data_IF_081632894875
#
_entry.id   IF_081632894875
#
_cell.length_a   1.000
_cell.length_b   1.000
_cell.length_c   1.000
_cell.angle_alpha   90.00
_cell.angle_beta   90.00
_cell.angle_gamma   90.00
#
_symmetry.space_group_name_H-M   'P 1'
#
loop_
_entity.id
_entity.type
_entity.pdbx_description
1 polymer ?
#
# COMPACT_ATOMS: atom_id res chain seq x y z
N UNK A 1 39.24 -22.14 -15.97
CA UNK A 1 37.58 -22.38 -16.73
C UNK A 1 36.60 -21.94 -16.19
N UNK A 2 35.74 -20.98 -15.78
CA UNK A 2 34.94 -20.37 -15.08
C UNK A 2 33.55 -21.41 -15.73
N UNK A 3 32.42 -22.17 -15.29
CA UNK A 3 31.58 -22.54 -15.17
C UNK A 3 30.90 -21.12 -15.04
N UNK A 4 30.17 -21.06 -16.65
CA UNK A 4 29.06 -19.89 -16.46
C UNK A 4 28.01 -20.92 -15.92
N UNK A 5 27.52 -20.57 -14.82
CA UNK A 5 25.84 -20.79 -13.87
C UNK A 5 25.34 -20.20 -15.01
N UNK A 6 24.29 -21.17 -15.88
CA UNK A 6 22.90 -20.85 -16.26
C UNK A 6 21.83 -20.57 -15.12
N UNK A 7 22.29 -19.20 -15.69
CA UNK A 7 20.80 -18.08 -14.31
C UNK A 7 19.66 -18.47 -15.04
N UNK A 8 18.76 -19.65 -14.76
CA UNK A 8 17.31 -19.66 -14.61
C UNK A 8 16.74 -18.42 -14.22
N UNK A 9 15.88 -18.20 -15.32
CA UNK A 9 14.85 -17.00 -15.04
C UNK A 9 14.07 -17.45 -13.37
N UNK A 10 14.10 -16.42 -12.73
CA UNK A 10 12.89 -16.55 -12.04
C UNK A 10 11.70 -17.32 -12.18
N UNK A 11 11.76 -18.60 -11.48
CA UNK A 11 10.54 -19.31 -12.17
C UNK A 11 9.37 -18.77 -11.16
N UNK A 12 8.00 -18.37 -12.16
CA UNK A 12 6.99 -17.94 -11.91
C UNK A 12 6.33 -19.23 -10.69
N UNK A 13 5.76 -19.00 -9.59
CA UNK A 13 5.20 -20.37 -8.79
C UNK A 13 3.87 -20.68 -9.36
N UNK A 14 4.13 -22.16 -9.66
CA UNK A 14 2.53 -22.57 -10.19
C UNK A 14 1.59 -22.27 -9.60
N UNK A 15 0.45 -22.74 -10.52
CA UNK A 15 -0.90 -21.57 -10.12
C UNK A 15 -1.70 -22.58 -9.18
N UNK A 16 -1.96 -22.01 -8.07
CA UNK A 16 -2.90 -22.95 -7.26
C UNK A 16 -4.23 -23.59 -7.67
N UNK A 17 -4.78 -23.98 -7.49
CA UNK A 17 -6.39 -24.65 -7.67
C UNK A 17 -7.63 -23.51 -7.57
N UNK A 18 -7.36 -22.81 -5.95
CA UNK A 18 -7.66 -21.25 -5.68
C UNK A 18 -7.67 -20.70 -6.95
N UNK A 19 -6.25 -20.28 -7.18
CA UNK A 19 -5.90 -19.26 -8.66
C UNK A 19 -6.83 -19.61 -9.69
N UNK A 20 -6.50 -20.89 -10.24
CA UNK A 20 -7.01 -21.09 -11.49
C UNK A 20 -8.65 -20.75 -11.34
N UNK A 21 -9.35 -21.39 -10.07
CA UNK A 21 -11.23 -20.98 -10.34
C UNK A 21 -10.91 -19.40 -10.39
N UNK A 22 -10.21 -18.49 -9.59
CA UNK A 22 -10.05 -17.22 -10.03
C UNK A 22 -10.26 -16.61 -11.24
N UNK A 23 -9.05 -17.39 -12.02
CA UNK A 23 -9.13 -17.12 -13.65
C UNK A 23 -10.05 -17.89 -14.24
N UNK A 24 -11.04 -18.86 -14.48
CA UNK A 24 -12.11 -19.40 -14.37
C UNK A 24 -13.17 -18.28 -14.24
N UNK A 25 -13.51 -17.92 -13.32
CA UNK A 25 -14.01 -16.52 -13.01
C UNK A 25 -14.11 -15.36 -13.94
N UNK A 26 -13.24 -14.88 -14.00
CA UNK A 26 -12.44 -13.70 -14.48
C UNK A 26 -12.63 -14.00 -16.43
N UNK A 27 -12.50 -15.16 -16.94
CA UNK A 27 -12.48 -15.33 -18.28
C UNK A 27 -14.04 -15.77 -18.22
N UNK A 28 -14.70 -16.55 -17.79
CA UNK A 28 -16.19 -16.20 -17.61
C UNK A 28 -17.32 -14.70 -17.64
N UNK A 29 -16.33 -14.04 -16.85
CA UNK A 29 -17.26 -12.99 -16.84
C UNK A 29 -17.21 -11.81 -17.90
N UNK A 30 -18.61 -11.25 -18.15
CA UNK A 30 -18.48 -10.49 -19.46
C UNK A 30 -18.52 -8.60 -18.61
N UNK A 31 -18.48 -8.60 -17.46
CA UNK A 31 -19.48 -7.22 -16.96
C UNK A 31 -19.07 -7.43 -15.71
N UNK A 32 -17.39 -6.14 -15.45
CA UNK A 32 -17.00 -6.52 -14.75
C UNK A 32 -17.00 -5.14 -13.31
N UNK A 33 -17.05 -5.07 -12.06
CA UNK A 33 -16.92 -3.84 -11.63
C UNK A 33 -15.36 -4.54 -10.55
N UNK A 34 -14.68 -3.49 -10.62
CA UNK A 34 -12.98 -3.62 -9.80
C UNK A 34 -13.55 -2.08 -8.50
N UNK A 35 -13.23 -2.84 -7.69
CA UNK A 35 -13.16 -2.01 -6.19
C UNK A 35 -12.00 -1.84 -5.38
N UNK A 36 -11.37 -0.71 -4.81
CA UNK A 36 -9.88 -0.48 -4.09
C UNK A 36 -10.92 -0.65 -2.50
N UNK A 37 -10.18 -0.08 -1.86
CA UNK A 37 -10.11 0.19 -0.36
C UNK A 37 -10.07 1.60 -0.31
N UNK A 38 -10.56 1.94 1.32
CA UNK A 38 -10.20 2.97 1.41
C UNK A 38 -8.96 3.74 1.50
N UNK A 39 -8.63 5.35 0.93
CA UNK A 39 -7.76 5.93 1.07
C UNK A 39 -6.83 5.25 0.34
N UNK A 40 -7.32 4.54 -1.11
CA UNK A 40 -6.30 3.49 -2.13
C UNK A 40 -4.65 4.50 -2.74
N UNK A 41 -4.28 3.27 -2.61
CA UNK A 41 -2.76 3.75 -2.76
C UNK A 41 -2.23 3.42 -3.66
N UNK A 42 -0.89 3.77 -4.29
CA UNK A 42 -0.64 3.42 -5.57
C UNK A 42 -1.03 1.51 -6.38
N UNK A 43 -0.80 0.87 -4.80
CA UNK A 43 -0.35 -0.38 -5.84
C UNK A 43 -2.20 -0.71 -5.47
N UNK A 44 -2.99 -0.42 -4.74
CA UNK A 44 -4.75 -0.53 -5.28
C UNK A 44 -5.03 0.37 -6.42
N UNK A 45 -4.40 1.46 -6.94
CA UNK A 45 -4.76 2.23 -7.78
C UNK A 45 -4.31 1.53 -9.54
N UNK A 46 -2.93 1.59 -9.03
CA UNK A 46 -2.59 0.70 -10.43
C UNK A 46 -2.51 -1.05 -10.78
N UNK A 47 -2.75 -1.49 -9.54
CA UNK A 47 -3.46 -2.81 -9.73
C UNK A 47 -5.00 -2.72 -10.71
N UNK A 48 -5.73 -2.23 -10.05
CA UNK A 48 -6.84 -1.88 -10.74
C UNK A 48 -6.84 -1.05 -12.18
N UNK A 49 -5.96 -0.45 -12.39
CA UNK A 49 -5.42 0.20 -13.78
C UNK A 49 -5.43 -0.89 -14.74
N UNK A 50 -4.39 -1.46 -14.52
CA UNK A 50 -3.49 -2.87 -15.33
C UNK A 50 -4.96 -4.00 -15.20
N UNK A 51 -5.13 -4.24 -14.64
CA UNK A 51 -6.70 -5.65 -14.49
C UNK A 51 -7.62 -4.84 -15.32
N UNK A 52 -8.54 -3.65 -15.51
CA UNK A 52 -9.08 -3.45 -16.51
C UNK A 52 -8.81 -2.83 -17.64
N UNK A 53 -7.54 -2.51 -17.53
CA UNK A 53 -6.33 -2.79 -19.45
C UNK A 53 -6.77 -4.31 -19.83
N UNK A 54 -5.96 -5.14 -19.03
CA UNK A 54 -6.36 -6.82 -19.44
C UNK A 54 -7.85 -7.11 -19.55
N UNK A 55 -9.05 -6.54 -18.63
CA UNK A 55 -10.23 -7.47 -19.06
C UNK A 55 -10.82 -6.78 -20.84
N UNK A 56 -10.73 -5.46 -20.26
CA UNK A 56 -11.07 -4.56 -21.70
C UNK A 56 -10.44 -5.48 -22.92
N UNK A 57 -9.29 -5.46 -22.83
CA UNK A 57 -8.45 -6.65 -24.19
C UNK A 57 -9.05 -7.85 -24.58
N UNK A 58 -9.92 -8.44 -23.47
CA UNK A 58 -10.59 -9.60 -23.58
C UNK A 58 -11.89 -9.41 -24.22
N UNK A 59 -12.83 -8.07 -24.18
CA UNK A 59 -14.03 -7.06 -24.74
C UNK A 59 -14.78 -7.24 -23.85
N UNK A 60 -14.05 -7.70 -22.68
CA UNK A 60 -14.88 -7.14 -21.31
C UNK A 60 -15.64 -5.61 -21.09
N UNK A 61 -16.93 -5.61 -20.44
CA UNK A 61 -16.77 -4.51 -19.77
C UNK A 61 -16.28 -3.91 -18.38
N UNK A 62 -15.70 -2.90 -18.19
CA UNK A 62 -15.21 -2.80 -16.75
C UNK A 62 -15.36 -1.39 -15.99
N UNK A 63 -16.04 -1.49 -15.18
CA UNK A 63 -16.11 -0.26 -14.27
C UNK A 63 -15.28 -0.03 -12.95
N UNK A 64 -14.37 1.16 -12.68
CA UNK A 64 -13.46 1.06 -11.59
C UNK A 64 -14.38 1.84 -10.40
N UNK A 65 -14.28 1.72 -9.37
CA UNK A 65 -15.58 2.10 -8.07
C UNK A 65 -14.75 2.16 -6.74
N UNK A 66 -14.01 3.50 -6.28
CA UNK A 66 -13.71 3.34 -4.95
C UNK A 66 -14.23 4.23 -4.46
N UNK A 67 -14.29 4.17 -2.70
CA UNK A 67 -14.71 4.44 -1.78
C UNK A 67 -14.10 6.13 -1.98
N UNK A 68 -13.37 6.40 -2.02
CA UNK A 68 -12.35 7.95 -2.03
C UNK A 68 -11.75 8.06 -3.72
N UNK A 69 -11.45 9.24 -3.79
CA UNK A 69 -11.10 9.83 -5.14
C UNK A 69 -9.58 9.25 -5.33
N UNK A 70 -9.10 9.37 -6.68
CA UNK A 70 -7.42 9.08 -6.83
C UNK A 70 -6.67 10.35 -6.04
N UNK A 71 -5.87 9.73 -5.52
CA UNK A 71 -4.38 10.60 -5.38
C UNK A 71 -4.05 11.58 -6.29
N UNK A 72 -3.83 13.09 -5.83
CA UNK A 72 -2.77 13.56 -7.06
C UNK A 72 -2.10 13.09 -7.45
N UNK A 73 -1.08 12.54 -6.71
CA UNK A 73 0.63 12.26 -7.65
C UNK A 73 -0.08 11.00 -8.31
N UNK A 74 -1.25 10.45 -8.29
CA UNK A 74 -1.82 9.27 -9.09
C UNK A 74 -2.47 9.49 -9.93
N UNK A 75 -2.69 10.34 -10.64
CA UNK A 75 -3.74 11.18 -11.32
C UNK A 75 -3.05 10.86 -12.59
N UNK A 76 -1.91 10.61 -12.93
CA UNK A 76 -1.42 9.92 -14.33
C UNK A 76 -2.46 8.74 -14.88
N UNK A 77 -2.80 8.13 -14.03
CA UNK A 77 -3.56 6.81 -14.12
C UNK A 77 -4.90 6.49 -14.64
N UNK A 78 -5.27 7.97 -14.58
CA UNK A 78 -6.69 8.65 -14.98
C UNK A 78 -6.44 8.83 -16.10
N UNK A 79 -5.14 8.82 -17.38
CA UNK A 79 -5.62 9.01 -19.03
C UNK A 79 -5.91 7.41 -19.38
N UNK A 80 -5.37 6.73 -18.62
CA UNK A 80 -5.86 5.54 -19.28
C UNK A 80 -7.11 4.37 -18.54
N UNK A 81 -7.64 4.67 -17.69
CA UNK A 81 -8.88 4.01 -17.38
C UNK A 81 -9.48 5.13 -16.38
N UNK A 82 -10.76 5.08 -16.18
CA UNK A 82 -11.86 6.00 -15.81
C UNK A 82 -11.73 5.46 -14.07
N UNK A 83 -11.81 5.85 -12.99
CA UNK A 83 -11.96 5.70 -11.68
C UNK A 83 -13.42 6.64 -11.12
N UNK A 84 -14.03 6.12 -11.17
CA UNK A 84 -15.00 6.83 -10.27
C UNK A 84 -15.16 6.41 -8.73
N UNK A 85 -15.75 7.88 -8.15
CA UNK A 85 -16.07 7.63 -6.72
C UNK A 85 -17.19 7.29 -5.97
N UNK A 86 -17.37 6.12 -5.71
CA UNK A 86 -18.81 5.70 -5.33
C UNK A 86 -19.67 6.87 -4.30
N UNK A 87 -20.42 7.61 -4.35
CA UNK A 87 -21.38 8.28 -4.09
C UNK A 87 -22.64 7.57 -3.08
N UNK A 88 -22.87 6.14 -3.34
CA UNK A 88 -23.70 5.95 -3.03
C UNK A 88 -24.92 5.01 -4.12
N UNK A 89 -26.20 4.89 -3.69
CA UNK A 89 -26.86 3.85 -4.66
C UNK A 89 -26.68 2.35 -5.06
N UNK A 90 -27.01 1.99 -6.48
CA UNK A 90 -26.59 0.84 -6.98
C UNK A 90 -25.43 0.83 -7.79
N UNK A 91 -24.25 -0.06 -8.02
CA UNK A 91 -23.45 -0.07 -8.71
C UNK A 91 -23.86 -0.53 -10.13
N UNK A 92 -22.75 -0.45 -11.63
CA UNK A 92 -23.82 -0.68 -12.64
C UNK A 92 -24.22 -2.51 -12.44
N UNK A 93 -25.01 -2.75 -13.27
CA UNK A 93 -25.11 -4.17 -13.47
C UNK A 93 -24.03 -5.14 -13.82
N UNK A 94 -23.34 -6.26 -13.02
CA UNK A 94 -22.80 -6.80 -13.34
C UNK A 94 -22.70 -8.08 -13.02
N UNK A 95 -21.80 -9.23 -13.65
CA UNK A 95 -21.79 -10.39 -12.88
C UNK A 95 -20.56 -10.70 -12.35
N UNK A 96 -19.62 -10.17 -12.11
CA UNK A 96 -18.17 -10.08 -11.15
C UNK A 96 -17.74 -9.17 -10.63
N UNK A 97 -17.63 -9.01 -9.10
CA UNK A 97 -17.14 -8.07 -8.78
C UNK A 97 -15.78 -8.29 -8.08
N UNK A 98 -14.75 -7.57 -8.63
CA UNK A 98 -12.82 -7.88 -8.09
C UNK A 98 -12.82 -6.63 -7.26
N UNK A 99 -12.18 -7.24 -5.91
CA UNK A 99 -11.69 -6.36 -4.81
C UNK A 99 -9.84 -6.67 -5.54
N UNK A 100 -9.39 -5.63 -5.13
CA UNK A 100 -7.92 -5.66 -5.72
C UNK A 100 -7.51 -4.91 -3.96
N UNK A 101 -6.32 -5.39 -3.64
CA UNK A 101 -5.11 -4.86 -2.41
C UNK A 101 -5.89 -5.31 -0.92
N UNK A 102 -7.07 -6.39 -0.91
CA UNK A 102 -7.51 -6.51 0.59
C UNK A 102 -8.23 -7.27 0.17
N UNK A 103 -8.62 -7.95 1.47
CA UNK A 103 -9.51 -9.28 1.90
C UNK A 103 -10.66 -8.91 2.88
N UNK A 104 -10.52 -7.63 3.75
CA UNK A 104 -11.56 -7.27 4.47
C UNK A 104 -12.91 -6.21 3.76
N UNK A 105 -13.62 -7.08 4.00
CA UNK A 105 -15.17 -5.85 3.25
C UNK A 105 -15.86 -4.75 3.75
N UNK A 106 -15.23 -4.44 5.11
CA UNK A 106 -15.34 -3.18 6.11
C UNK A 106 -13.92 -1.97 4.89
N UNK A 107 -12.86 -2.81 4.78
CA UNK A 107 -12.37 -1.68 3.96
C UNK A 107 -12.67 -1.47 2.44
N UNK A 108 -13.91 -1.36 2.33
CA UNK A 108 -14.38 -0.95 0.81
C UNK A 108 -15.51 0.20 1.49
N UNK A 109 -15.70 0.96 2.46
CA UNK A 109 -16.45 1.35 2.84
C UNK A 109 -18.10 1.37 3.12
N UNK A 110 -18.36 2.55 2.40
CA UNK A 110 -19.71 2.96 1.88
C UNK A 110 -20.29 1.57 0.37
N UNK A 111 -19.09 1.08 -0.38
CA UNK A 111 -19.13 0.62 -1.40
C UNK A 111 -19.67 -1.06 -0.75
N UNK A 112 -19.27 -1.41 0.82
CA UNK A 112 -19.95 -2.72 0.93
C UNK A 112 -20.78 -3.32 1.22
N UNK A 113 -22.05 -2.24 1.30
CA UNK A 113 -23.25 -2.42 1.35
C UNK A 113 -23.79 -2.74 0.08
N UNK A 114 -23.42 -2.13 -1.07
CA UNK A 114 -23.79 -2.17 -2.89
C UNK A 114 -23.38 -3.84 -3.10
N UNK A 115 -21.90 -3.98 -2.61
CA UNK A 115 -21.27 -5.04 -3.23
C UNK A 115 -22.65 -6.61 -2.07
N UNK A 116 -23.00 -6.05 -0.89
CA UNK A 116 -23.75 -7.46 -0.38
C UNK A 116 -25.02 -7.40 -1.28
N UNK A 117 -25.57 -6.87 -1.47
CA UNK A 117 -26.60 -6.72 -2.40
C UNK A 117 -26.69 -6.98 -3.46
N UNK A 118 -25.34 -6.77 -4.61
CA UNK A 118 -25.29 -7.66 -5.69
C UNK A 118 -25.09 -8.59 -5.94
N UNK A 119 -26.26 -9.57 -7.02
CA UNK A 119 -26.33 -11.01 -6.83
C UNK A 119 -24.79 -11.74 -7.46
N UNK A 120 -23.94 -10.82 -8.37
CA UNK A 120 -22.63 -10.95 -8.91
C UNK A 120 -21.46 -12.31 -8.11
N UNK A 121 -20.76 -12.33 -8.52
CA UNK A 121 -19.72 -13.52 -8.10
C UNK A 121 -18.83 -12.22 -7.65
N UNK A 122 -17.77 -12.53 -6.43
CA UNK A 122 -16.97 -11.92 -5.85
C UNK A 122 -15.43 -12.16 -5.89
N UNK A 123 -14.91 -11.86 -6.16
CA UNK A 123 -13.31 -12.58 -6.48
C UNK A 123 -12.58 -11.35 -5.67
N UNK A 124 -11.39 -12.11 -4.98
CA UNK A 124 -10.11 -11.38 -4.12
C UNK A 124 -8.95 -11.46 -4.81
N UNK A 125 -8.21 -10.38 -5.36
CA UNK A 125 -7.35 -10.25 -5.71
C UNK A 125 -6.40 -9.76 -4.58
N UNK A 126 -5.40 -10.06 -4.14
CA UNK A 126 -4.60 -9.47 -3.01
C UNK A 126 -3.33 -10.50 -2.64
N UNK A 127 -2.38 -9.15 -2.15
CA UNK A 127 -0.89 -10.35 -1.41
C UNK A 127 -1.11 -10.06 0.05
N UNK A 128 -2.18 -9.67 0.95
CA UNK A 128 -2.44 -9.95 2.27
C UNK A 128 -2.58 -10.83 3.06
N UNK A 129 -2.22 -10.78 4.32
CA UNK A 129 -3.04 -12.44 5.03
C UNK A 129 -4.05 -12.30 5.53
N UNK A 130 -5.03 -12.30 5.31
CA UNK A 130 -6.19 -12.61 5.68
C UNK A 130 -6.83 -13.87 6.99
N UNK A 131 -7.27 -13.40 8.06
CA UNK A 131 -7.25 -14.47 9.54
C UNK A 131 -9.08 -14.58 9.68
N UNK A 132 -9.96 -13.74 8.14
CA UNK A 132 -11.46 -14.00 8.68
C UNK A 132 -11.82 -15.11 8.27
N UNK A 133 -13.22 -15.54 8.16
CA UNK A 133 -13.76 -16.32 7.23
C UNK A 133 -14.34 -15.58 5.60
N UNK A 134 -13.89 -16.59 4.73
CA UNK A 134 -14.00 -15.59 3.59
C UNK A 134 -15.52 -15.44 2.63
N UNK A 135 -15.39 -14.35 2.30
CA UNK A 135 -16.89 -14.22 2.36
C UNK A 135 -17.05 -13.78 0.68
N UNK A 136 -16.00 -14.33 0.18
CA UNK A 136 -15.88 -14.65 -1.65
C UNK A 136 -16.11 -15.75 -2.14
N UNK A 137 -16.41 -15.54 -3.60
CA UNK A 137 -16.58 -17.39 -4.19
C UNK A 137 -15.24 -17.72 -5.00
N UNK A 138 -14.54 -16.69 -5.04
CA UNK A 138 -12.94 -16.97 -5.28
C UNK A 138 -11.93 -16.02 -5.17
N UNK A 139 -10.41 -16.81 -5.18
CA UNK A 139 -9.33 -15.57 -4.80
C UNK A 139 -8.15 -16.02 -5.22
N UNK A 140 -7.75 -14.84 -5.77
CA UNK A 140 -6.28 -15.18 -6.53
C UNK A 140 -5.00 -14.30 -5.50
N UNK A 141 -4.76 -15.22 -4.49
CA UNK A 141 -3.95 -14.70 -3.70
C UNK A 141 -2.63 -15.21 -3.20
N UNK A 142 -1.49 -14.46 -2.95
CA UNK A 142 -0.19 -14.83 -3.19
C UNK A 142 0.12 -13.85 -1.86
N UNK A 143 0.85 -14.10 -0.42
CA UNK A 143 1.28 -13.36 0.54
C UNK A 143 2.74 -12.54 0.39
N UNK A 144 3.20 -13.83 -0.67
CA UNK A 144 4.82 -14.01 -0.64
C UNK A 144 5.02 -12.69 -1.98
N UNK A 145 4.14 -12.29 -2.97
CA UNK A 145 4.05 -11.37 -3.78
C UNK A 145 4.28 -10.07 -3.43
N UNK A 146 5.01 -9.33 -3.92
CA UNK A 146 5.96 -8.04 -3.48
C UNK A 146 4.47 -6.44 -3.39
N UNK A 147 3.54 -7.25 -4.36
CA UNK A 147 2.58 -6.13 -4.52
C UNK A 147 1.15 -7.00 -5.07
N UNK A 148 0.07 -6.70 -5.18
CA UNK A 148 -1.11 -6.76 -5.96
C UNK A 148 -0.63 -6.61 -7.28
N UNK A 149 0.10 -5.62 -7.96
CA UNK A 149 0.32 -5.77 -9.38
C UNK A 149 1.14 -6.73 -9.68
N UNK A 150 1.89 -7.70 -9.06
CA UNK A 150 2.89 -8.53 -9.34
C UNK A 150 1.72 -9.74 -9.89
N UNK A 151 0.39 -10.45 -8.89
CA UNK A 151 -0.62 -10.97 -9.11
C UNK A 151 -1.58 -10.34 -10.77
N UNK A 152 -1.49 -9.23 -10.65
CA UNK A 152 -2.18 -9.06 -11.76
C UNK A 152 -1.28 -9.34 -12.99
N UNK A 153 -0.48 -9.00 -12.99
CA UNK A 153 0.73 -9.32 -14.07
C UNK A 153 0.93 -10.99 -14.22
N UNK A 154 0.66 -11.35 -13.47
CA UNK A 154 0.49 -13.29 -13.46
C UNK A 154 -0.68 -13.43 -13.93
N UNK A 155 -2.36 -12.72 -13.74
CA UNK A 155 -2.58 -12.86 -14.01
C UNK A 155 -3.04 -12.87 -15.59
N UNK A 156 -2.57 -11.51 -16.17
CA UNK A 156 -2.40 -10.87 -17.60
C UNK A 156 -1.53 -12.35 -18.51
N UNK A 157 -0.58 -12.93 -17.78
CA UNK A 157 -0.28 -13.96 -18.71
C UNK A 157 -0.69 -14.91 -18.55
N UNK A 158 -1.13 -15.50 -17.55
CA UNK A 158 -2.07 -16.54 -17.76
C UNK A 158 -3.61 -16.62 -17.99
N UNK A 159 -3.79 -15.30 -18.92
CA UNK A 159 -5.09 -15.16 -19.50
C UNK A 159 -4.81 -15.00 -21.38
N UNK A 160 -2.85 -15.37 -21.42
CA UNK A 160 -2.99 -14.76 -23.05
C UNK A 160 -2.42 -13.11 -23.27
N UNK A 161 -3.12 -12.31 -22.02
CA UNK A 161 -3.01 -10.92 -22.51
C UNK A 161 -1.74 -10.43 -23.01
N UNK A 162 -1.15 -9.80 -23.75
CA UNK A 162 0.50 -9.12 -24.16
C UNK A 162 0.60 -7.89 -23.49
N UNK A 163 1.76 -7.66 -22.85
CA UNK A 163 1.78 -5.99 -22.00
C UNK A 163 1.80 -5.12 -23.29
N UNK A 164 0.68 -4.27 -22.67
CA UNK A 164 0.62 -2.67 -23.58
C UNK A 164 1.11 -1.82 -22.65
N UNK A 165 0.82 -0.66 -22.89
CA UNK A 165 1.77 0.61 -22.28
C UNK A 165 0.59 0.91 -21.15
N UNK A 166 -0.69 0.62 -21.12
CA UNK A 166 -1.76 0.61 -20.00
C UNK A 166 -1.42 -0.33 -18.91
N UNK A 167 -1.51 -1.33 -18.99
CA UNK A 167 -1.11 -2.68 -18.29
C UNK A 167 0.01 -2.58 -17.61
N UNK A 168 1.37 -1.87 -18.54
CA UNK A 168 2.73 -1.88 -17.74
C UNK A 168 2.45 -0.83 -17.11
N UNK A 169 1.81 0.43 -16.90
CA UNK A 169 2.22 1.68 -16.27
C UNK A 169 1.39 1.41 -15.31
N UNK A 170 0.44 1.03 -14.83
CA UNK A 170 -0.67 0.22 -13.73
C UNK A 170 0.48 -0.67 -13.22
N UNK A 171 0.62 -1.69 -13.38
CA UNK A 171 1.45 -3.25 -13.10
C UNK A 171 2.97 -2.05 -12.33
N UNK A 172 3.75 -1.43 -13.12
CA UNK A 172 4.56 -0.68 -12.42
C UNK A 172 4.43 0.54 -11.18
N UNK A 173 3.39 0.89 -11.67
CA UNK A 173 2.88 1.52 -10.69
C UNK A 173 2.39 1.25 -9.05
N UNK A 174 1.61 -0.35 -9.41
CA UNK A 174 1.50 -0.97 -7.94
C UNK A 174 2.82 -1.77 -7.08
N UNK A 175 3.89 -1.88 -8.21
CA UNK A 175 5.22 -2.27 -7.55
C UNK A 175 5.87 -1.07 -6.98
N UNK A 176 6.24 -0.50 -7.57
CA UNK A 176 7.14 0.73 -6.73
C UNK A 176 6.91 1.38 -6.04
N UNK A 177 4.89 1.51 -5.37
CA UNK A 177 4.62 1.71 -4.73
C UNK A 177 4.64 1.22 -3.29
N UNK A 178 4.41 -0.37 -3.54
CA UNK A 178 4.52 -0.88 -2.33
C UNK A 178 6.26 -1.87 -2.01
N UNK A 179 7.07 -1.86 -3.12
CA UNK A 179 8.01 -2.29 -2.88
C UNK A 179 8.91 -0.51 -2.36
N UNK A 180 8.21 0.54 -1.97
CA UNK A 180 9.13 1.75 -1.82
C UNK A 180 9.98 2.04 -2.53
N UNK A 181 10.09 1.81 -4.28
CA UNK A 181 10.97 1.96 -5.05
C UNK A 181 11.84 0.95 -4.84
N UNK A 182 11.44 -0.19 -4.90
CA UNK A 182 12.85 -1.27 -4.76
C UNK A 182 13.64 -1.51 -3.70
N UNK A 183 13.15 -0.91 -2.40
CA UNK A 183 14.23 -0.67 -1.13
C UNK A 183 13.36 -1.64 0.13
N UNK A 184 12.30 -2.16 0.04
CA UNK A 184 11.89 -2.47 0.90
C UNK A 184 12.41 -4.31 0.76
N UNK A 185 11.58 -4.66 1.94
CA UNK A 185 12.63 -6.50 1.85
C UNK A 185 11.12 -7.69 1.18
N UNK A 186 10.25 -6.67 0.94
CA UNK A 186 9.39 -7.41 0.10
C UNK A 186 9.62 -7.57 -1.25
N UNK A 187 10.88 -6.71 -2.09
CA UNK A 187 11.24 -6.51 -3.14
C UNK A 187 12.02 -7.78 -3.36
N UNK A 188 11.79 -8.72 -4.81
CA UNK A 188 12.43 -9.54 -4.67
C UNK A 188 12.61 -10.01 -5.90
N UNK A 189 13.70 -11.33 -6.47
CA UNK A 189 13.35 -11.58 -8.02
C UNK A 189 12.66 -11.55 -9.42
N UNK A 190 11.46 -11.99 -8.67
CA UNK A 190 10.35 -11.83 -9.77
C UNK A 190 9.84 -10.80 -9.68
N UNK A 191 10.44 -9.17 -8.80
CA UNK A 191 9.21 -8.05 -8.96
C UNK A 191 10.87 -7.82 -9.74
N UNK A 192 12.01 -7.58 -9.69
CA UNK A 192 13.19 -6.97 -10.76
C UNK A 192 12.78 -7.52 -12.08
N UNK A 193 12.36 -9.04 -12.29
CA UNK A 193 11.69 -9.46 -13.43
C UNK A 193 10.81 -8.71 -14.41
N UNK A 194 10.12 -8.48 -13.77
CA UNK A 194 8.56 -8.11 -13.89
C UNK A 194 8.75 -6.24 -14.24
N UNK A 195 9.74 -5.97 -13.28
CA UNK A 195 10.09 -4.43 -14.13
C UNK A 195 10.98 -4.17 -15.01
N UNK A 196 12.00 -5.12 -14.99
CA UNK A 196 12.10 -4.85 -16.37
C UNK A 196 11.87 -5.24 -17.84
N UNK A 197 10.60 -6.50 -17.71
CA UNK A 197 9.70 -6.79 -18.84
C UNK A 197 8.57 -5.12 -18.94
N UNK A 198 8.43 -4.71 -18.26
CA UNK A 198 7.71 -3.48 -18.33
C UNK A 198 8.58 -2.41 -18.29
N UNK A 199 9.41 -2.30 -18.26
CA UNK A 199 9.99 -1.06 -19.45
C UNK A 199 10.66 -1.36 -20.47
N UNK A 200 10.95 -2.75 -20.67
CA UNK A 200 10.85 -3.65 -22.49
C UNK A 200 9.76 -2.66 -23.13
N UNK A 201 8.66 -2.82 -22.35
CA UNK A 201 7.05 -2.38 -22.68
C UNK A 201 6.75 -1.23 -22.86
N UNK A 202 8.12 -0.36 -22.47
CA UNK A 202 7.93 1.23 -22.90
C UNK A 202 7.53 1.79 -21.83
N UNK A 203 7.82 1.61 -20.51
CA UNK A 203 7.60 2.17 -19.26
C UNK A 203 8.96 3.39 -19.21
N UNK A 204 8.41 4.80 -18.95
CA UNK A 204 9.74 5.43 -18.74
C UNK A 204 9.08 5.10 -17.05
N UNK A 205 10.15 4.72 -16.26
CA UNK A 205 10.46 5.39 -14.63
C UNK A 205 10.35 6.64 -14.14
N UNK A 206 10.93 7.69 -14.79
CA UNK A 206 11.35 8.84 -14.54
C UNK A 206 10.04 9.61 -14.28
N UNK A 207 9.41 9.46 -14.81
CA UNK A 207 8.12 10.32 -15.07
C UNK A 207 6.90 9.58 -14.15
N UNK A 208 6.89 8.52 -13.87
CA UNK A 208 6.16 8.23 -12.87
C UNK A 208 6.66 8.37 -11.71
N UNK A 209 8.38 8.20 -11.45
CA UNK A 209 9.25 8.56 -10.23
C UNK A 209 8.49 10.05 -9.61
N UNK A 210 8.18 11.38 -10.92
CA UNK A 210 8.23 12.71 -10.90
C UNK A 210 6.98 12.95 -10.19
N UNK A 211 5.78 11.93 -10.54
CA UNK A 211 4.65 12.29 -10.35
C UNK A 211 4.36 11.70 -8.86
N UNK A 212 5.14 10.62 -8.38
CA UNK A 212 4.52 10.39 -7.45
C UNK A 212 5.31 11.02 -5.89
N UNK A 213 6.80 11.42 -6.27
CA UNK A 213 7.57 11.78 -5.14
C UNK A 213 8.36 13.44 -5.63
N UNK A 214 7.99 14.06 -6.80
CA UNK A 214 8.37 15.11 -6.89
C UNK A 214 7.42 16.63 -7.06
N UNK A 215 6.24 16.37 -6.38
CA UNK A 215 4.98 16.90 -6.29
C UNK A 215 4.90 18.14 -4.94
N UNK A 216 6.04 18.28 -4.19
CA UNK A 216 6.37 18.75 -2.53
C UNK A 216 5.82 20.26 -3.53
N UNK A 217 5.28 21.20 -2.03
CA UNK A 217 5.50 22.33 -1.89
C UNK A 217 6.49 22.83 -2.21
N UNK A 218 6.91 24.12 -2.16
CA UNK A 218 8.08 24.85 -1.53
C UNK A 218 8.08 24.80 0.03
N UNK A 219 7.42 24.98 0.45
CA UNK A 219 7.06 25.05 1.68
C UNK A 219 7.66 23.60 2.32
N UNK A 220 7.48 22.20 2.02
CA UNK A 220 7.50 20.84 2.25
C UNK A 220 8.79 21.08 3.07
N UNK A 221 9.93 21.17 2.40
CA UNK A 221 11.30 21.13 2.80
C UNK A 221 11.66 22.05 4.23
N UNK A 222 10.63 23.39 4.49
CA UNK A 222 10.64 23.91 5.85
C UNK A 222 9.71 23.34 6.97
N UNK A 223 8.74 22.24 6.34
CA UNK A 223 8.24 22.01 7.24
C UNK A 223 8.92 20.63 8.16
N UNK A 224 9.49 20.08 6.77
CA UNK A 224 10.87 18.51 7.47
C UNK A 224 11.46 19.27 8.30
N UNK A 225 11.85 20.30 8.04
CA UNK A 225 13.23 21.21 8.97
C UNK A 225 12.10 21.50 10.38
N UNK A 226 11.56 22.30 10.30
CA UNK A 226 10.67 22.69 11.68
C UNK A 226 10.58 20.93 12.18
N UNK A 227 10.36 19.61 12.01
CA UNK A 227 10.08 18.62 12.62
C UNK A 227 11.33 18.19 12.72
N UNK A 228 12.36 17.73 12.11
CA UNK A 228 13.51 17.69 12.38
C UNK A 228 14.30 18.31 13.86
N UNK A 229 13.56 19.71 13.32
CA UNK A 229 14.45 20.34 15.14
C UNK A 229 14.11 20.27 16.15
N UNK A 230 13.13 19.08 15.91
CA UNK A 230 12.04 18.84 17.31
C UNK A 230 12.52 16.91 17.49
N UNK A 231 13.58 17.15 16.78
CA UNK A 231 13.93 15.53 16.86
C UNK A 231 15.05 15.05 18.21
N UNK A 232 14.71 14.10 18.65
CA UNK A 232 14.88 13.81 20.24
C UNK A 232 15.21 12.08 20.19
N UNK A 233 16.42 11.39 20.92
CA UNK A 233 16.93 10.11 20.84
C UNK A 233 16.06 9.75 22.48
N UNK A 234 15.63 8.66 22.54
CA UNK A 234 15.65 7.82 23.66
C UNK A 234 16.27 6.38 23.69
N UNK A 235 16.53 5.68 24.68
CA UNK A 235 17.10 3.94 24.69
C UNK A 235 18.19 4.15 23.77
N UNK A 236 19.16 4.68 24.30
CA UNK A 236 20.25 4.64 23.77
C UNK A 236 20.62 5.13 22.11
N UNK A 237 19.48 5.95 21.59
CA UNK A 237 19.18 6.55 20.18
C UNK A 237 19.16 5.33 19.26
N UNK A 238 18.47 3.96 20.10
CA UNK A 238 17.37 3.07 19.21
C UNK A 238 16.02 3.84 18.73
N UNK A 239 15.68 4.92 19.56
CA UNK A 239 14.38 5.38 18.96
C UNK A 239 14.42 6.71 18.71
N UNK A 240 13.66 7.08 17.78
CA UNK A 240 13.86 8.61 17.15
C UNK A 240 12.06 8.97 17.32
N UNK A 241 12.10 9.88 18.02
CA UNK A 241 10.69 10.81 18.32
C UNK A 241 10.70 12.07 17.86
N UNK A 242 10.16 12.55 16.96
CA UNK A 242 9.30 13.90 16.78
C UNK A 242 8.52 14.17 17.09
N UNK A 243 7.93 14.98 18.13
CA UNK A 243 6.29 15.68 18.59
C UNK A 243 6.37 17.31 17.77
N UNK A 244 5.05 17.17 16.96
CA UNK A 244 4.99 18.15 15.93
C UNK A 244 3.70 18.91 16.79
N UNK A 245 3.84 20.37 17.40
CA UNK A 245 2.47 20.61 17.56
C UNK A 245 2.09 21.32 16.68
N UNK A 246 0.75 21.86 16.51
CA UNK A 246 0.34 23.04 15.50
C UNK A 246 0.92 23.89 15.09
N UNK A 247 0.87 24.10 13.68
CA UNK A 247 2.16 25.33 13.22
C UNK A 247 1.19 26.91 13.59
N UNK A 248 2.42 27.44 13.99
CA UNK A 248 2.31 28.73 14.94
C UNK A 248 1.53 29.57 13.30
N UNK A 249 0.64 30.91 13.36
CA UNK A 249 0.67 31.52 12.10
C UNK A 249 1.83 32.06 11.32
N UNK A 250 2.08 31.43 10.11
CA UNK A 250 3.08 31.87 9.15
C UNK A 250 3.98 30.87 9.47
N UNK A 251 4.22 29.69 10.26
CA UNK A 251 5.00 28.31 10.14
C UNK A 251 4.60 27.92 9.13
N UNK A 252 5.68 26.87 8.11
CA UNK A 252 5.26 25.96 7.25
C UNK A 252 4.32 24.55 8.04
N UNK A 253 3.28 24.52 7.23
CA UNK A 253 2.70 22.74 7.24
C UNK A 253 3.66 21.87 7.14
N UNK A 254 3.37 20.70 7.60
CA UNK A 254 3.89 19.56 7.13
C UNK A 254 2.68 18.55 7.12
N UNK A 255 2.29 18.49 5.88
CA UNK A 255 0.78 17.83 5.23
C UNK A 255 1.14 16.20 6.19
N UNK A 256 1.79 15.52 5.84
CA UNK A 256 2.31 14.31 6.38
C UNK A 256 3.76 14.22 6.36
N UNK A 257 4.18 12.96 7.59
CA UNK A 257 5.27 13.01 7.98
C UNK A 257 6.24 11.96 7.31
N UNK A 258 6.05 11.18 6.09
CA UNK A 258 6.87 9.91 5.41
C UNK A 258 8.32 10.38 5.19
N UNK A 259 8.23 11.89 4.49
CA UNK A 259 9.99 12.34 4.21
C UNK A 259 10.63 12.46 5.76
N UNK A 260 9.76 12.49 6.82
CA UNK A 260 10.55 12.74 8.41
C UNK A 260 10.63 11.38 8.61
N UNK A 261 9.96 10.37 8.45
CA UNK A 261 9.94 8.73 9.05
C UNK A 261 10.67 8.24 8.48
N UNK A 262 11.69 8.58 6.78
CA UNK A 262 12.14 8.03 5.90
C UNK A 262 13.86 8.50 6.31
N UNK A 263 13.55 9.85 6.57
CA UNK A 263 15.00 10.16 7.08
C UNK A 263 15.61 9.54 8.03
N UNK A 264 14.66 9.63 9.34
CA UNK A 264 15.33 8.97 10.84
C UNK A 264 15.33 7.60 10.12
N UNK A 265 14.64 6.88 9.46
CA UNK A 265 14.47 5.35 9.72
C UNK A 265 15.89 5.10 8.75
N UNK A 266 16.65 6.17 8.48
CA UNK A 266 17.56 5.83 7.44
C UNK A 266 19.29 6.04 8.44
N UNK A 267 19.03 6.80 10.01
CA UNK A 267 20.03 6.74 10.64
C UNK A 267 20.09 4.81 11.43
N UNK A 268 21.25 4.81 11.18
CA UNK A 268 21.74 3.44 11.52
C UNK A 268 20.99 2.69 12.85
N UNK A 269 21.45 3.24 13.78
CA UNK A 269 21.48 2.69 15.30
C UNK A 269 19.49 3.10 15.60
N UNK A 270 18.63 3.82 14.68
CA UNK A 270 17.42 4.32 15.63
C UNK A 270 16.95 2.88 14.79
N UNK A 271 16.02 2.04 15.39
CA UNK A 271 15.10 0.84 14.96
C UNK A 271 13.36 1.08 15.21
N UNK A 272 13.51 1.92 15.84
CA UNK A 272 12.04 2.53 15.90
C UNK A 272 11.78 4.68 15.92
N UNK A 273 10.79 4.76 14.97
CA UNK A 273 10.54 5.92 14.50
C UNK A 273 9.11 6.43 15.28
N UNK A 274 8.85 7.33 16.19
CA UNK A 274 7.65 7.76 16.73
C UNK A 274 7.82 9.36 16.22
N UNK A 275 6.92 9.34 14.91
CA UNK A 275 6.23 11.14 14.60
C UNK A 275 4.87 11.44 15.27
N UNK A 276 4.63 12.15 15.86
CA UNK A 276 3.67 12.40 16.56
C UNK A 276 3.41 13.77 16.53
N UNK A 277 2.27 14.00 15.80
CA UNK A 277 1.98 14.96 15.43
C UNK A 277 -0.02 15.80 15.74
N UNK A 278 0.57 16.97 16.48
CA UNK A 278 -0.86 17.58 16.44
C UNK A 278 -1.75 17.81 15.41
N UNK A 279 -3.50 17.21 15.54
CA UNK A 279 -3.80 17.53 14.73
C UNK A 279 -4.77 18.97 15.05
N UNK A 280 -5.22 19.01 16.36
CA UNK A 280 -6.17 19.84 16.81
C UNK A 280 -5.83 20.16 18.51
N UNK A 281 -6.22 21.11 19.33
CA UNK A 281 -5.41 21.12 20.47
C UNK A 281 -6.10 20.02 21.15
N UNK A 282 -6.56 18.55 21.20
CA UNK A 282 -6.96 18.06 22.01
C UNK A 282 -6.54 16.59 21.46
N UNK A 283 -6.30 16.13 20.23
CA UNK A 283 -5.89 15.15 19.37
C UNK A 283 -4.63 15.10 18.83
N UNK A 284 -3.92 14.00 18.65
CA UNK A 284 -2.44 13.64 18.11
C UNK A 284 -2.61 12.52 17.40
N UNK A 285 -1.95 12.57 16.06
CA UNK A 285 -1.76 11.56 15.24
C UNK A 285 -0.38 10.81 15.25
N UNK A 286 -0.26 9.81 15.36
CA UNK A 286 1.06 8.50 15.75
C UNK A 286 0.99 8.20 14.16
N UNK A 287 2.25 8.32 13.81
CA UNK A 287 2.59 7.37 12.50
C UNK A 287 4.27 6.97 13.29
N UNK A 288 4.19 5.81 13.23
CA UNK A 288 5.23 4.86 13.52
C UNK A 288 5.83 3.90 12.69
N UNK A 289 7.31 4.15 12.28
CA UNK A 289 7.81 2.62 11.85
C UNK A 289 8.66 2.15 12.16
N UNK A 290 9.42 0.70 11.70
CA UNK A 290 10.35 0.08 12.83
C UNK A 290 11.47 -0.38 11.79
N UNK A 291 12.46 -0.77 12.41
CA UNK A 291 13.57 -2.21 11.48
C UNK A 291 13.55 -3.23 12.47
N UNK A 292 14.04 -4.06 11.64
CA UNK A 292 14.64 -5.35 12.58
C UNK A 292 13.05 -6.31 13.35
N UNK A 293 13.44 -6.69 14.16
CA UNK A 293 12.00 -7.38 15.18
C UNK A 293 11.00 -6.23 15.81
N UNK A 294 10.98 -5.50 16.29
CA UNK A 294 10.32 -4.08 16.77
C UNK A 294 9.08 -4.20 15.75
N UNK A 295 7.55 -4.64 16.61
CA UNK A 295 6.80 -4.45 16.21
C UNK A 295 5.81 -3.50 16.25
N UNK A 296 5.92 -2.21 15.23
CA UNK A 296 4.93 -0.95 15.79
C UNK A 296 3.68 -0.81 16.03
N UNK A 297 2.67 -2.25 14.94
CA UNK A 297 1.43 -2.16 14.64
C UNK A 297 1.08 -2.97 16.71
N UNK A 298 1.91 -3.85 17.23
CA UNK A 298 1.43 -3.82 18.77
C UNK A 298 1.54 -2.78 19.38
N UNK A 299 2.47 -1.69 19.43
CA UNK A 299 2.28 -1.07 20.44
C UNK A 299 1.14 0.04 19.34
N UNK A 300 0.91 0.33 17.99
CA UNK A 300 -0.03 1.13 18.03
C UNK A 300 -1.68 0.55 18.25
N UNK A 301 -1.96 -0.69 18.26
CA UNK A 301 -3.07 -1.11 19.17
C UNK A 301 -3.15 -1.02 20.22
N UNK A 302 -2.28 -0.65 21.55
CA UNK A 302 -2.32 -0.37 22.40
C UNK A 302 -3.28 1.20 23.18
N UNK A 303 -2.74 1.95 21.74
CA UNK A 303 -3.30 3.03 21.76
C UNK A 303 -4.54 3.31 20.74
N UNK A 304 -5.58 2.75 20.37
CA UNK A 304 -6.36 1.80 19.52
C UNK A 304 -6.25 2.39 18.25
N UNK A 305 -4.60 2.13 17.41
CA UNK A 305 -4.24 1.97 16.56
C UNK A 305 -4.31 0.77 15.92
N UNK A 306 -3.80 0.57 14.26
CA UNK A 306 -2.98 -0.23 13.48
C UNK A 306 -2.50 0.19 12.49
N UNK A 307 -1.93 -1.51 11.98
CA UNK A 307 -1.54 -0.87 10.39
C UNK A 307 -0.62 -2.67 10.34
N UNK A 308 0.41 -2.39 9.66
CA UNK A 308 1.61 -3.51 9.48
C UNK A 308 2.64 -3.18 10.70
N UNK A 309 3.24 -4.45 10.99
CA UNK A 309 4.66 -4.64 12.19
C UNK A 309 5.66 -3.70 11.93
N UNK A 310 5.57 -3.07 10.21
CA UNK A 310 7.14 -1.91 9.97
C UNK A 310 6.21 -0.63 9.99
N UNK A 311 4.93 -0.26 10.14
CA UNK A 311 4.47 0.54 9.40
C UNK A 311 2.72 0.54 10.28
N UNK A 312 2.85 1.85 11.45
CA UNK A 312 1.05 1.66 11.51
C UNK A 312 1.27 3.06 12.65
N UNK A 313 -0.24 3.07 12.33
CA UNK A 313 -0.45 4.41 13.31
C UNK A 313 -1.71 4.93 13.81
N UNK A 314 -1.98 5.74 14.56
CA UNK A 314 -3.17 5.81 15.76
C UNK A 314 -3.81 7.05 15.80
N UNK A 315 -5.01 7.49 16.27
CA UNK A 315 -5.41 8.79 16.70
C UNK A 315 -5.42 8.47 18.02
N UNK A 316 -4.74 9.57 18.89
CA UNK A 316 -5.24 9.65 20.24
C UNK A 316 -5.48 10.82 20.89
N UNK A 317 -6.57 10.27 21.56
CA UNK A 317 -6.83 11.78 22.12
C UNK A 317 -6.29 12.27 23.72
N UNK A 318 -5.46 13.57 23.61
CA UNK A 318 -4.92 14.08 24.84
C UNK A 318 -4.09 14.77 24.35
N UNK A 319 -3.38 15.66 25.70
CA UNK A 319 -2.40 16.88 25.22
C UNK A 319 -0.66 15.98 24.33
N UNK A 320 -0.36 16.98 23.68
CA UNK A 320 0.57 16.20 22.90
C UNK A 320 1.90 15.95 23.20
N UNK A 321 2.37 16.42 24.38
CA UNK A 321 3.34 16.07 25.72
C UNK A 321 3.08 14.92 26.57
N UNK A 322 1.80 14.19 26.94
CA UNK A 322 1.03 13.35 27.68
C UNK A 322 1.09 12.54 26.84
N UNK A 323 0.67 12.06 25.79
CA UNK A 323 0.71 10.65 24.39
C UNK A 323 2.10 10.81 24.43
N UNK A 324 3.05 11.47 24.01
CA UNK A 324 4.35 11.75 23.96
C UNK A 324 4.72 10.65 25.09
N UNK A 325 4.96 10.85 26.26
CA UNK A 325 5.39 10.49 26.96
C UNK A 325 4.94 9.10 27.20
N UNK A 326 3.71 9.07 27.12
CA UNK A 326 2.91 7.21 26.77
C UNK A 326 3.25 6.79 26.28
N UNK A 327 3.23 6.80 24.98
CA UNK A 327 3.67 6.16 23.58
C UNK A 327 5.45 6.15 23.99
N UNK A 328 6.81 6.91 24.45
CA UNK A 328 7.58 6.50 24.63
C UNK A 328 8.29 5.60 25.92
N UNK A 329 6.84 5.47 26.64
CA UNK A 329 7.50 4.51 28.09
C UNK A 329 6.81 3.20 27.21
N UNK A 330 5.78 2.98 26.78
CA UNK A 330 5.19 1.66 26.00
C UNK A 330 6.22 1.23 24.66
N UNK A 331 6.95 2.05 23.68
CA UNK A 331 7.51 1.79 23.25
C UNK A 331 9.34 1.60 23.94
N UNK A 332 9.97 2.22 24.91
CA UNK A 332 10.89 1.49 25.61
C UNK A 332 10.31 0.04 26.11
N UNK A 333 9.15 0.12 26.85
CA UNK A 333 9.15 -1.33 27.69
C UNK A 333 9.06 -2.46 26.48
N UNK A 334 8.99 -2.53 25.49
CA UNK A 334 8.79 -3.09 23.91
C UNK A 334 9.81 -3.48 23.67
N UNK A 335 10.79 -2.43 23.62
CA UNK A 335 11.77 -2.86 23.18
C UNK A 335 12.94 -3.76 23.73
N UNK A 336 12.83 -3.28 25.14
CA UNK A 336 13.31 -4.04 26.71
C UNK A 336 12.77 -5.66 26.28
N UNK A 337 11.75 -5.66 26.05
CA UNK A 337 10.88 -7.56 26.07
C UNK A 337 11.63 -7.93 24.85
N UNK A 338 11.22 -7.46 23.35
CA UNK A 338 12.60 -8.29 22.40
C UNK A 338 13.68 -8.35 22.78
N UNK A 339 14.40 -8.09 23.35
CA UNK A 339 16.06 -8.68 24.00
C UNK A 339 15.95 -9.47 24.55
N UNK A 340 14.97 -9.76 25.71
CA UNK A 340 14.78 -10.58 26.44
C UNK A 340 14.00 -12.24 25.82
N UNK A 341 13.45 -12.27 24.41
CA UNK A 341 13.07 -13.08 23.78
C UNK A 341 14.27 -13.40 22.64
N UNK A 342 15.32 -12.50 22.58
CA UNK A 342 16.39 -13.00 21.76
C UNK A 342 17.49 -13.70 22.30
N UNK A 343 17.60 -13.67 23.59
CA UNK A 343 18.36 -14.63 24.21
C UNK A 343 17.94 -15.73 24.82
#
# INVERSE_FOLDING_TARGET
MAETRDSAAPSTPPTTAAQRQALELLAGASRVVLCGHMRPDGDCLGSQAALCAVLERLGKTVWIYNPDPVQPQLDYLERDVRFHVYKGGELPTHDLAVMLDFCELSRTGAIAAALGRAKSKKLIVDHHLFHGEPWWDGAYVDTTASATGVLVRRIARELGVTLDARIARGVFTAIVTDTGWFKYSNTDAETFAIAGELTASGVEPAPIYASIYQRNSRTQPLGVARALSRLQYVADGRIAVVDLPLPAPGEAELPDGDDVLDLLRAVGRVEVVLFLREVDGGTVKLSARSKGVFDVNRLARGFGGGGHAKASGATIGGALGEVRAKLVEAAVAQLASAESVAR
#
